data_IF_288192422788
#
_entry.id   IF_288192422788
#
_cell.length_a   1.000
_cell.length_b   1.000
_cell.length_c   1.000
_cell.angle_alpha   90.00
_cell.angle_beta   90.00
_cell.angle_gamma   90.00
#
_symmetry.space_group_name_H-M   'P 1'
#
loop_
_entity.id
_entity.type
_entity.pdbx_description
1 polymer ?
#
# COMPACT_ATOMS: atom_id res chain seq x y z
N UNK A 1 -17.18 -12.14 -11.73
CA UNK A 1 -16.38 -12.56 -11.41
C UNK A 1 -14.86 -11.84 -10.73
N UNK A 2 -14.79 -10.43 -10.83
CA UNK A 2 -13.40 -9.82 -10.62
C UNK A 2 -14.00 -9.11 -9.26
N UNK A 3 -15.22 -8.76 -9.20
CA UNK A 3 -15.53 -8.30 -8.23
C UNK A 3 -15.54 -9.19 -6.89
N UNK A 4 -15.89 -10.66 -7.05
CA UNK A 4 -16.17 -11.83 -6.55
C UNK A 4 -14.11 -12.08 -5.54
N UNK A 5 -13.58 -11.92 -6.56
CA UNK A 5 -12.18 -12.08 -6.19
C UNK A 5 -11.39 -10.71 -5.15
N UNK A 6 -12.08 -10.02 -5.49
CA UNK A 6 -11.54 -8.43 -5.13
C UNK A 6 -11.81 -8.22 -3.19
N UNK A 7 -13.31 -8.84 -3.50
CA UNK A 7 -13.73 -8.78 -1.88
C UNK A 7 -13.39 -9.75 -1.23
N UNK A 8 -12.87 -11.37 -1.65
CA UNK A 8 -12.00 -11.97 -1.20
C UNK A 8 -10.25 -12.05 -0.63
N UNK A 9 -10.09 -10.92 -1.62
CA UNK A 9 -8.46 -10.30 -1.00
C UNK A 9 -8.79 -9.39 -0.19
N UNK A 10 -9.59 -8.07 -0.43
CA UNK A 10 -10.09 -7.23 0.86
C UNK A 10 -10.49 -8.04 2.23
N UNK A 11 -11.05 -9.40 2.44
CA UNK A 11 -11.16 -9.70 3.47
C UNK A 11 -10.11 -10.65 3.50
N UNK A 12 -9.08 -11.57 3.09
CA UNK A 12 -8.13 -11.73 3.05
C UNK A 12 -6.96 -10.68 3.72
N UNK A 13 -6.91 -9.49 3.41
CA UNK A 13 -6.11 -8.54 3.74
C UNK A 13 -6.22 -8.26 5.02
N UNK A 14 -7.40 -7.63 5.18
CA UNK A 14 -8.63 -7.64 6.87
C UNK A 14 -8.11 -8.59 7.68
N UNK A 15 -8.12 -10.27 7.74
CA UNK A 15 -8.01 -11.21 8.49
C UNK A 15 -6.13 -11.23 8.54
N UNK A 16 -5.18 -11.25 7.89
CA UNK A 16 -3.80 -11.59 7.37
C UNK A 16 -3.01 -10.48 7.32
N UNK A 17 -3.46 -9.21 7.33
CA UNK A 17 -2.81 -8.32 6.67
C UNK A 17 -1.39 -8.09 5.66
N UNK A 18 -1.82 -9.55 4.68
CA UNK A 18 -1.33 -10.08 3.23
C UNK A 18 -1.77 -9.11 1.86
N UNK A 19 -0.98 -8.65 1.43
CA UNK A 19 -1.96 -8.17 0.21
C UNK A 19 -1.42 -8.85 -0.72
N UNK A 20 -2.49 -9.82 -2.12
CA UNK A 20 -2.01 -10.07 -3.38
C UNK A 20 -2.32 -9.38 -4.39
N UNK A 21 -1.73 -9.63 -5.54
CA UNK A 21 -1.80 -8.80 -6.78
C UNK A 21 -2.24 -9.87 -7.63
N UNK A 22 -3.54 -9.72 -8.40
CA UNK A 22 -4.18 -10.55 -9.45
C UNK A 22 -3.64 -9.88 -10.30
N UNK A 23 -2.87 -10.48 -11.76
CA UNK A 23 -2.57 -10.11 -13.00
C UNK A 23 -2.38 -11.23 -14.24
N UNK A 24 -2.32 -10.65 -15.14
CA UNK A 24 -2.23 -11.25 -16.53
C UNK A 24 -0.40 -10.97 -16.65
N UNK A 25 -0.13 -12.78 -16.97
CA UNK A 25 0.94 -12.85 -16.95
C UNK A 25 2.00 -13.82 -18.32
N UNK A 26 1.49 -13.12 -19.21
CA UNK A 26 1.93 -13.98 -20.65
C UNK A 26 0.60 -14.72 -21.58
N UNK A 27 -0.48 -14.38 -21.05
CA UNK A 27 -1.97 -14.88 -21.03
C UNK A 27 -2.39 -15.75 -20.06
N UNK A 28 -1.84 -15.89 -18.66
CA UNK A 28 -1.40 -16.49 -17.92
C UNK A 28 -2.14 -15.88 -16.45
N UNK A 29 -3.39 -15.81 -16.17
CA UNK A 29 -3.89 -15.35 -14.93
C UNK A 29 -3.32 -15.56 -13.77
N UNK A 30 -2.79 -14.80 -12.66
CA UNK A 30 -1.52 -15.47 -11.55
C UNK A 30 -2.16 -14.61 -10.68
N UNK A 31 -2.10 -15.26 -9.57
CA UNK A 31 -2.32 -14.54 -8.18
C UNK A 31 -0.69 -14.55 -7.28
N UNK A 32 -0.18 -13.15 -6.93
CA UNK A 32 1.19 -13.45 -6.10
C UNK A 32 0.61 -12.80 -4.64
N UNK A 33 1.40 -13.20 -3.66
CA UNK A 33 1.44 -12.53 -2.76
C UNK A 33 2.54 -11.33 -2.84
N UNK A 34 2.16 -10.12 -2.51
CA UNK A 34 3.20 -8.77 -2.79
C UNK A 34 4.43 -9.06 -2.02
N UNK A 35 4.57 -9.62 -0.69
CA UNK A 35 5.85 -10.04 0.19
C UNK A 35 7.04 -10.96 -0.82
N UNK A 36 6.23 -11.81 -2.02
CA UNK A 36 7.56 -12.14 -2.75
C UNK A 36 7.69 -11.89 -3.85
N UNK A 37 7.20 -10.56 -4.12
CA UNK A 37 7.56 -9.72 -5.42
C UNK A 37 8.80 -8.83 -5.29
N UNK A 38 9.47 -8.88 -4.22
CA UNK A 38 10.70 -8.16 -3.70
C UNK A 38 11.82 -8.22 -5.16
N UNK A 39 12.18 -7.17 -5.73
CA UNK A 39 13.07 -7.08 -6.50
C UNK A 39 14.67 -6.80 -6.25
N UNK A 40 15.72 -7.02 -6.07
CA UNK A 40 16.53 -6.22 -5.65
C UNK A 40 16.98 -4.78 -6.51
N UNK A 41 16.34 -4.39 -7.02
CA UNK A 41 16.79 -3.18 -7.59
C UNK A 41 16.27 -2.26 -6.97
N UNK A 42 17.78 -1.33 -6.80
CA UNK A 42 17.49 0.27 -6.10
C UNK A 42 17.52 1.46 -6.63
N UNK A 43 16.30 2.11 -6.32
CA UNK A 43 15.97 3.24 -6.87
C UNK A 43 16.88 4.18 -6.02
N UNK A 44 17.86 5.29 -6.50
CA UNK A 44 18.55 6.63 -5.52
C UNK A 44 18.85 7.36 -6.43
N UNK A 45 19.00 8.41 -5.85
CA UNK A 45 19.00 9.75 -6.72
C UNK A 45 19.99 9.86 -8.37
N UNK A 46 20.54 9.01 -8.28
CA UNK A 46 21.39 8.69 -9.65
C UNK A 46 20.87 7.72 -10.16
N UNK A 47 19.57 7.31 -10.13
CA UNK A 47 18.56 5.88 -11.11
C UNK A 47 17.12 6.47 -11.62
N UNK A 48 16.93 8.21 -10.48
CA UNK A 48 15.84 8.39 -11.21
C UNK A 48 16.16 10.19 -11.49
N UNK A 49 15.38 10.27 -12.65
CA UNK A 49 15.62 12.07 -13.13
C UNK A 49 14.78 12.71 -11.89
N UNK A 50 13.85 12.50 -11.90
CA UNK A 50 12.83 13.35 -11.59
C UNK A 50 12.11 13.03 -9.98
N UNK A 51 11.60 13.83 -9.18
CA UNK A 51 10.21 13.12 -8.25
C UNK A 51 9.52 13.36 -7.85
N UNK A 52 8.29 13.18 -7.12
CA UNK A 52 7.42 14.67 -6.75
C UNK A 52 6.88 13.03 -5.41
N UNK A 53 6.80 13.46 -4.37
CA UNK A 53 6.90 13.18 -3.21
C UNK A 53 5.47 13.77 -2.19
N UNK A 54 4.42 12.92 -1.95
CA UNK A 54 3.34 12.94 -1.23
C UNK A 54 3.07 12.40 -0.06
N UNK A 55 3.12 13.14 0.94
CA UNK A 55 2.43 12.55 2.27
C UNK A 55 1.01 12.71 2.75
N UNK A 56 0.46 12.30 3.13
CA UNK A 56 -1.31 12.73 3.62
C UNK A 56 -2.06 11.55 4.07
N UNK A 57 -2.62 12.86 5.47
CA UNK A 57 -3.61 11.54 6.09
C UNK A 57 -4.92 11.67 5.68
N UNK A 58 -5.47 11.92 4.46
CA UNK A 58 -6.55 12.73 3.89
C UNK A 58 -7.46 11.23 3.20
N UNK A 59 -6.64 10.23 2.98
CA UNK A 59 -7.37 8.90 2.22
C UNK A 59 -6.70 7.58 3.24
N UNK A 60 -7.98 6.76 3.42
CA UNK A 60 -7.21 5.45 3.78
C UNK A 60 -6.56 5.46 4.88
N UNK A 61 -5.98 6.72 6.16
CA UNK A 61 -5.61 6.69 7.13
C UNK A 61 -6.96 7.11 8.17
N UNK A 62 -6.68 6.21 8.98
CA UNK A 62 -7.76 6.18 10.41
C UNK A 62 -6.89 5.58 12.12
N UNK A 63 -7.33 6.49 12.28
CA UNK A 63 -6.43 6.35 14.22
C UNK A 63 -7.44 5.91 15.14
N UNK A 64 -8.81 5.63 14.65
CA UNK A 64 -9.85 5.10 15.39
C UNK A 64 -10.65 4.16 14.21
N UNK A 65 -10.99 3.28 15.02
CA UNK A 65 -11.91 1.93 14.21
C UNK A 65 -13.26 1.97 15.41
N UNK A 66 -14.03 1.79 14.76
CA UNK A 66 -15.19 1.43 15.28
C UNK A 66 -16.36 0.57 14.38
N UNK A 67 -16.65 -0.98 15.52
CA UNK A 67 -17.31 -1.95 14.68
C UNK A 67 -18.65 -1.80 15.36
N UNK A 68 -19.49 -2.07 14.16
CA UNK A 68 -21.04 -2.36 15.42
C UNK A 68 -21.79 -3.28 14.92
N UNK A 69 -22.27 -4.14 15.42
CA UNK A 69 -23.30 -5.19 14.91
C UNK A 69 -24.66 -5.18 15.52
N UNK A 70 -25.43 -5.09 14.75
CA UNK A 70 -27.14 -4.83 14.83
C UNK A 70 -27.68 -3.61 15.15
N UNK A 71 -26.58 -2.45 14.75
CA UNK A 71 -27.11 -0.66 15.26
C UNK A 71 -26.41 -0.83 16.58
N UNK A 72 -25.94 -1.78 17.14
CA UNK A 72 -24.58 -1.40 18.63
C UNK A 72 -23.26 -1.55 18.64
N UNK A 73 -22.88 -0.55 19.02
CA UNK A 73 -21.15 -0.59 19.30
C UNK A 73 -20.79 -1.53 19.44
N UNK A 74 -20.06 -2.69 19.21
CA UNK A 74 -19.49 -3.43 20.25
C UNK A 74 -17.89 -3.17 20.43
N UNK A 75 -17.47 -2.35 19.29
CA UNK A 75 -15.95 -2.96 19.61
C UNK A 75 -15.07 -1.38 19.07
N UNK A 76 -14.42 -0.49 19.92
CA UNK A 76 -13.77 0.43 19.13
C UNK A 76 -11.90 0.30 19.64
N UNK A 77 -11.33 0.14 19.18
CA UNK A 77 -9.67 0.47 19.01
C UNK A 77 -9.21 2.19 18.45
N UNK A 78 -8.08 2.36 19.16
CA UNK A 78 -7.94 3.71 18.86
C UNK A 78 -6.58 3.91 19.16
N UNK A 79 -5.58 4.87 18.68
CA UNK A 79 -4.28 5.58 18.84
C UNK A 79 -4.48 7.00 19.63
N UNK A 80 -4.26 7.16 20.71
CA UNK A 80 -4.57 8.25 21.29
C UNK A 80 -3.40 9.24 21.04
N UNK A 81 -2.37 8.90 20.61
CA UNK A 81 -1.03 9.48 19.84
C UNK A 81 -1.04 9.88 18.99
N UNK A 82 -1.78 9.62 17.90
CA UNK A 82 -2.03 10.02 16.19
C UNK A 82 -3.63 10.96 16.26
N UNK A 83 -4.60 10.70 16.98
CA UNK A 83 -5.60 11.03 17.51
C UNK A 83 -5.43 12.74 17.81
N UNK A 84 -3.85 12.67 18.97
CA UNK A 84 -3.95 13.96 19.17
C UNK A 84 -3.06 15.14 18.74
N UNK A 85 -2.22 14.02 17.22
CA UNK A 85 -1.57 14.74 16.15
C UNK A 85 -2.35 15.68 15.36
N UNK A 86 -3.47 14.55 15.17
CA UNK A 86 -4.21 14.43 13.55
C UNK A 86 -5.12 14.67 13.62
N UNK A 87 -6.64 14.73 14.58
CA UNK A 87 -7.58 14.55 14.87
C UNK A 87 -8.15 13.81 14.99
N UNK A 88 -9.36 13.33 15.09
CA UNK A 88 -10.09 12.05 15.16
C UNK A 88 -10.28 11.43 13.62
N UNK A 89 -9.49 10.51 13.05
CA UNK A 89 -9.91 9.87 11.77
C UNK A 89 -10.36 8.48 12.20
N UNK A 90 -11.86 8.48 11.72
CA UNK A 90 -12.68 7.72 12.02
C UNK A 90 -13.02 6.37 11.02
N UNK A 91 -12.78 5.60 10.64
CA UNK A 91 -13.31 4.32 10.41
C UNK A 91 -14.57 3.38 10.78
N UNK A 92 -15.65 3.10 10.20
CA UNK A 92 -16.67 2.80 10.79
C UNK A 92 -16.83 1.20 9.88
N UNK A 93 -17.38 0.11 10.24
CA UNK A 93 -17.66 -0.82 9.98
C UNK A 93 -19.00 -1.58 10.56
N UNK A 94 -19.93 -1.89 9.92
CA UNK A 94 -20.87 -2.86 10.11
C UNK A 94 -20.71 -4.41 10.01
N UNK A 95 -20.51 -5.33 11.21
CA UNK A 95 -19.92 -6.45 11.09
C UNK A 95 -21.21 -7.15 10.87
N UNK A 96 -21.64 -8.74 10.20
CA UNK A 96 -22.73 -9.78 10.34
C UNK A 96 -22.16 -10.22 11.13
N UNK A 97 -21.38 -10.62 12.54
CA UNK A 97 -21.20 -10.85 13.53
C UNK A 97 -20.43 -10.55 14.64
N UNK A 98 -20.28 -10.98 15.92
CA UNK A 98 -19.22 -10.43 16.75
C UNK A 98 -17.95 -11.38 17.16
N UNK A 99 -17.83 -12.31 16.47
CA UNK A 99 -16.83 -13.24 16.69
C UNK A 99 -15.36 -12.51 16.05
N UNK A 100 -14.83 -12.58 16.75
CA UNK A 100 -13.17 -12.41 16.76
C UNK A 100 -13.13 -10.09 16.52
N UNK A 101 -14.46 -9.61 16.33
CA UNK A 101 -14.65 -8.13 16.31
C UNK A 101 -13.00 -7.30 17.09
N UNK A 102 -12.82 -7.90 18.21
CA UNK A 102 -11.76 -7.31 18.82
C UNK A 102 -10.47 -7.61 17.72
N UNK A 103 -10.30 -8.42 17.46
CA UNK A 103 -8.88 -9.13 16.73
C UNK A 103 -8.89 -8.45 14.94
N UNK A 104 -10.35 -7.87 14.45
CA UNK A 104 -10.29 -7.67 12.91
C UNK A 104 -10.04 -5.87 13.23
N UNK A 105 -10.56 -5.44 15.12
CA UNK A 105 -10.44 -4.12 15.48
C UNK A 105 -9.11 -3.88 14.82
N UNK A 106 -8.14 -4.57 15.76
CA UNK A 106 -6.60 -4.29 16.33
C UNK A 106 -6.13 -4.40 14.71
N UNK A 107 -6.31 -5.19 14.35
CA UNK A 107 -5.74 -5.29 12.77
C UNK A 107 -5.71 -4.03 11.60
N UNK A 108 -7.88 -4.00 12.00
CA UNK A 108 -7.70 -2.79 10.55
C UNK A 108 -7.01 -1.18 11.52
N UNK A 109 -6.84 -1.42 12.66
CA UNK A 109 -5.93 -0.04 13.41
C UNK A 109 -4.81 -0.48 12.95
N UNK A 110 -4.00 -1.50 13.20
CA UNK A 110 -2.62 -1.77 12.64
C UNK A 110 -2.60 -1.17 11.24
N UNK A 111 -3.28 -1.55 10.32
CA UNK A 111 -3.05 -1.44 8.97
C UNK A 111 -3.90 0.58 8.28
N UNK A 112 -4.53 0.96 9.20
CA UNK A 112 -4.72 2.02 8.41
C UNK A 112 -3.81 3.11 9.11
N UNK A 113 -3.77 3.12 10.60
CA UNK A 113 -3.08 3.92 11.54
C UNK A 113 -1.91 4.44 10.81
N UNK A 114 -1.44 4.46 9.61
CA UNK A 114 0.05 5.00 9.01
C UNK A 114 -0.51 5.98 7.88
N UNK A 115 0.66 7.23 7.72
CA UNK A 115 0.34 7.91 6.79
C UNK A 115 0.45 7.56 5.38
N UNK A 116 -0.32 7.65 4.61
CA UNK A 116 0.00 7.36 3.36
C UNK A 116 0.60 8.11 2.76
N UNK A 117 2.14 7.49 1.79
CA UNK A 117 2.95 8.03 1.00
C UNK A 117 2.73 7.30 -0.50
N UNK A 118 3.22 8.41 -0.96
CA UNK A 118 2.80 8.23 -2.79
C UNK A 118 4.35 8.97 -3.04
N UNK A 119 5.57 8.40 -3.67
CA UNK A 119 5.87 8.82 -4.84
C UNK A 119 5.85 8.50 -6.36
N UNK A 120 6.01 9.43 -7.19
CA UNK A 120 6.01 9.44 -8.43
C UNK A 120 7.67 9.87 -9.00
N UNK A 121 7.89 9.04 -10.04
CA UNK A 121 9.30 9.02 -10.23
C UNK A 121 9.11 8.48 -11.89
N UNK A 122 10.31 9.47 -12.73
CA UNK A 122 10.27 9.63 -13.99
C UNK A 122 11.80 9.22 -13.97
N UNK A 123 11.65 9.12 -15.55
CA UNK A 123 13.04 8.67 -16.68
C UNK A 123 14.22 7.45 -15.25
N UNK A 124 13.38 7.42 -14.62
CA UNK A 124 13.93 5.76 -14.60
C UNK A 124 14.34 4.25 -14.99
N UNK A 125 16.02 4.22 -14.92
CA UNK A 125 16.31 3.42 -15.88
C UNK A 125 15.28 1.97 -15.97
N UNK A 126 15.02 1.50 -17.34
CA UNK A 126 14.26 0.21 -17.16
C UNK A 126 14.62 -0.86 -16.84
N UNK A 127 13.74 -1.66 -16.12
CA UNK A 127 13.47 -3.26 -15.57
C UNK A 127 12.35 -3.62 -16.32
N UNK A 128 12.46 -4.67 -17.18
CA UNK A 128 11.19 -5.07 -17.49
C UNK A 128 10.45 -5.92 -16.93
N UNK A 129 11.46 -6.45 -15.66
CA UNK A 129 10.38 -6.92 -14.36
C UNK A 129 9.64 -6.05 -13.20
N UNK A 130 10.19 -4.83 -13.64
CA UNK A 130 8.84 -4.21 -12.90
C UNK A 130 8.01 -3.98 -12.86
N UNK A 131 6.60 -4.64 -12.67
CA UNK A 131 5.21 -4.51 -12.53
C UNK A 131 4.33 -4.10 -11.21
N UNK A 132 3.08 -3.61 -11.73
CA UNK A 132 2.82 -3.57 -10.18
C UNK A 132 2.69 -4.65 -9.42
N UNK A 133 2.30 -4.24 -8.07
CA UNK A 133 2.90 -5.38 -6.94
C UNK A 133 4.09 -5.93 -6.98
N UNK A 134 4.76 -5.16 -7.66
CA UNK A 134 6.83 -5.59 -7.77
C UNK A 134 7.34 -4.01 -5.58
N UNK A 135 7.94 -4.71 -5.46
CA UNK A 135 8.38 -3.87 -4.12
C UNK A 135 10.15 -3.58 -4.74
N UNK A 136 10.42 -2.57 -5.01
CA UNK A 136 11.56 -2.15 -4.97
C UNK A 136 12.48 -1.16 -3.64
N UNK A 137 13.66 -1.27 -3.79
CA UNK A 137 14.15 -0.67 -2.70
C UNK A 137 14.37 0.89 -3.28
N UNK A 138 13.63 1.62 -2.36
CA UNK A 138 13.79 3.50 -2.33
C UNK A 138 15.06 3.82 -1.69
N UNK A 139 15.69 4.61 -2.11
CA UNK A 139 16.62 5.39 -1.17
C UNK A 139 16.94 6.87 -1.29
N UNK A 140 16.29 8.00 -1.66
CA UNK A 140 16.06 8.94 -1.87
C UNK A 140 16.11 10.28 -0.91
N UNK A 141 17.10 10.71 -0.86
CA UNK A 141 16.74 12.11 0.22
C UNK A 141 15.45 13.22 0.05
N UNK A 142 14.11 13.33 0.44
CA UNK A 142 13.36 13.70 -0.03
C UNK A 142 12.96 15.08 1.19
N UNK A 143 14.05 15.92 1.28
CA UNK A 143 13.57 17.05 1.98
C UNK A 143 14.29 16.63 2.96
N UNK A 144 13.41 17.02 3.83
CA UNK A 144 13.06 16.34 5.61
C UNK A 144 13.21 15.20 6.01
N UNK A 145 12.42 14.00 4.88
CA UNK A 145 12.80 12.84 4.75
C UNK A 145 14.07 11.69 4.32
N UNK A 146 14.40 11.17 4.71
CA UNK A 146 14.96 10.06 4.27
C UNK A 146 13.95 8.72 4.05
N UNK A 147 13.89 8.35 2.59
CA UNK A 147 13.40 7.08 2.26
C UNK A 147 14.34 6.28 2.11
N UNK A 148 14.24 5.22 2.83
CA UNK A 148 15.14 3.70 3.09
C UNK A 148 14.56 3.31 3.14
N UNK A 149 12.89 2.63 2.18
CA UNK A 149 12.50 1.07 2.71
C UNK A 149 12.42 0.52 1.22
N UNK A 150 11.54 -0.17 1.17
CA UNK A 150 10.53 -1.01 0.02
C UNK A 150 9.41 -0.08 -0.05
N UNK A 151 8.69 0.54 -1.25
CA UNK A 151 8.28 0.97 -1.57
C UNK A 151 7.28 0.00 -3.01
N UNK A 152 6.02 -0.21 -3.27
CA UNK A 152 5.27 -0.84 -3.58
C UNK A 152 4.90 -0.24 -5.54
N UNK A 153 5.29 -0.71 -6.36
CA UNK A 153 4.95 -0.15 -7.42
C UNK A 153 3.29 -0.82 -7.74
N UNK A 154 2.67 1.13 -7.73
CA UNK A 154 1.27 1.07 -8.09
C UNK A 154 0.78 1.29 -9.50
N UNK A 155 1.73 1.60 -9.92
CA UNK A 155 1.84 1.94 -11.32
C UNK A 155 3.17 2.02 -12.37
N UNK A 156 3.29 1.04 -13.29
CA UNK A 156 4.56 1.23 -14.23
C UNK A 156 4.43 1.71 -15.80
N UNK A 157 4.93 2.30 -15.95
CA UNK A 157 4.98 3.29 -17.20
C UNK A 157 6.04 2.49 -18.09
N UNK A 158 6.34 1.59 -19.23
CA UNK A 158 7.22 1.03 -19.72
C UNK A 158 7.75 2.02 -21.11
N UNK A 159 8.92 2.92 -21.19
CA UNK A 159 9.01 3.58 -22.76
C UNK A 159 10.61 2.66 -23.08
N UNK A 160 10.35 2.32 -24.44
CA UNK A 160 11.10 2.09 -25.01
C UNK A 160 11.45 3.04 -26.43
N UNK A 161 12.43 3.52 -26.10
CA UNK A 161 12.59 4.71 -27.59
C UNK A 161 13.85 4.38 -27.86
N UNK A 162 14.12 4.04 -29.24
CA UNK A 162 15.50 3.66 -29.66
C UNK A 162 16.54 2.58 -28.79
N UNK A 163 17.72 2.68 -28.28
CA UNK A 163 18.39 2.39 -27.01
C UNK A 163 18.15 2.08 -26.07
N UNK A 164 17.13 2.81 -25.90
CA UNK A 164 16.53 3.20 -24.42
C UNK A 164 15.40 2.61 -23.89
N UNK A 165 15.49 1.96 -22.80
CA UNK A 165 14.14 1.79 -21.95
C UNK A 165 14.49 1.93 -20.92
N UNK A 166 13.10 3.54 -20.44
CA UNK A 166 12.44 4.10 -18.85
C UNK A 166 11.48 3.70 -18.88
N UNK A 167 11.20 3.91 -17.41
CA UNK A 167 10.04 3.88 -16.69
C UNK A 167 9.52 4.99 -15.62
N UNK A 168 8.30 5.22 -15.90
CA UNK A 168 7.69 6.16 -14.91
C UNK A 168 6.89 5.36 -13.88
N UNK A 169 7.15 5.66 -13.03
CA UNK A 169 7.10 4.89 -11.04
C UNK A 169 5.78 5.65 -10.72
N UNK A 170 4.54 5.07 -10.08
CA UNK A 170 4.24 5.56 -9.28
C UNK A 170 3.98 4.43 -8.14
N UNK A 171 4.80 4.97 -6.79
CA UNK A 171 4.85 4.11 -5.80
C UNK A 171 4.02 4.64 -5.05
N UNK A 172 3.72 3.45 -3.73
CA UNK A 172 3.40 3.62 -2.03
C UNK A 172 4.12 2.98 -1.43
N UNK A 173 4.49 3.75 -0.05
CA UNK A 173 5.08 3.49 1.04
C UNK A 173 3.93 3.10 2.42
N UNK A 174 4.17 1.74 3.06
CA UNK A 174 3.04 1.85 4.19
C UNK A 174 2.96 0.66 5.15
N UNK A 175 2.31 0.27 5.72
CA UNK A 175 2.62 -1.32 6.72
C UNK A 175 2.51 -2.47 5.81
N UNK A 176 2.06 -3.00 4.52
CA UNK A 176 2.49 -3.60 3.76
C UNK A 176 3.62 -3.83 3.20
N UNK A 177 4.28 -3.29 3.64
CA UNK A 177 6.07 -3.09 2.93
C UNK A 177 7.13 -3.94 4.36
N UNK A 178 6.86 -4.78 4.82
CA UNK A 178 7.30 -5.16 6.17
C UNK A 178 8.35 -6.68 5.34
#
# INVERSE_FOLDING_TARGET
LFDIIQTALDETLKATSQMYVLYDDVGKLTLKNIGSMKLGLLIDEDTAGDFDYKSSITSQTYDKIKLSYENKEIFVAQDSSNINQWGVLQYYEKLDSTTNAKAMADALLSLYNTKTRTLKLQDVLGDIRVRAGTLLVVMLGLGDINVSNYLMVEQVKHTFNNEQHLMELKMRGGTFVT
#
